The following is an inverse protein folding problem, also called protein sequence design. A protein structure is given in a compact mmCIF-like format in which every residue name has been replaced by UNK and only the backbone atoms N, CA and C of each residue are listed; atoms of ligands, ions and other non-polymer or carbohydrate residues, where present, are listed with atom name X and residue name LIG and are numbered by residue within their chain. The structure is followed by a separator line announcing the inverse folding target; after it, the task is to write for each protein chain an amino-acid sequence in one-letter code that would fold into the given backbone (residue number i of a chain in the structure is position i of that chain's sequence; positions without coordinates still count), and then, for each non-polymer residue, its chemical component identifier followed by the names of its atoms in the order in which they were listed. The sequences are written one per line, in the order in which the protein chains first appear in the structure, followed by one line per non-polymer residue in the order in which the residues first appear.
data_IF_171719881352
#
_entry.id   IF_171719881352
#
_cell.length_a   1.000
_cell.length_b   1.000
_cell.length_c   1.000
_cell.angle_alpha   90.00
_cell.angle_beta   90.00
_cell.angle_gamma   90.00
#
_symmetry.space_group_name_H-M   'P 1'
#
loop_
_entity.id
_entity.type
_entity.pdbx_description
1 polymer ?
#
# COMPACT_ATOMS: atom_id res chain seq x y z
N UNK A 1 22.00 -42.34 -57.81
CA UNK A 1 22.84 -41.89 -57.75
C UNK A 1 23.67 -41.37 -56.63
N UNK A 2 24.31 -41.74 -55.59
CA UNK A 2 25.66 -41.66 -55.19
C UNK A 2 26.05 -40.50 -54.66
N UNK A 3 25.81 -40.09 -53.11
CA UNK A 3 26.31 -40.77 -52.27
C UNK A 3 28.02 -39.40 -52.23
N UNK A 4 27.82 -38.57 -51.25
CA UNK A 4 29.51 -38.05 -50.36
C UNK A 4 28.94 -37.78 -49.17
N UNK A 5 29.70 -38.85 -48.14
CA UNK A 5 29.71 -38.09 -47.24
C UNK A 5 30.69 -37.82 -46.17
N UNK A 6 31.27 -37.26 -45.08
CA UNK A 6 31.09 -36.28 -44.11
C UNK A 6 32.46 -35.73 -43.65
N UNK A 7 32.12 -34.47 -42.97
CA UNK A 7 33.60 -34.19 -42.14
C UNK A 7 33.39 -32.89 -41.09
N UNK A 8 33.71 -33.80 -40.12
CA UNK A 8 33.30 -33.29 -38.64
C UNK A 8 35.00 -32.90 -38.24
N UNK A 9 34.82 -32.24 -37.23
CA UNK A 9 35.04 -30.93 -36.56
C UNK A 9 37.03 -30.46 -36.25
N UNK A 10 37.08 -29.05 -35.74
CA UNK A 10 38.03 -29.13 -35.16
C UNK A 10 38.48 -27.78 -34.27
N UNK A 11 38.91 -27.91 -33.11
CA UNK A 11 38.65 -26.68 -31.97
C UNK A 11 40.04 -25.90 -31.97
N UNK A 12 39.53 -24.46 -31.46
CA UNK A 12 40.55 -24.12 -30.57
C UNK A 12 41.99 -23.16 -31.34
N UNK A 13 41.97 -22.17 -30.52
CA UNK A 13 43.33 -21.73 -29.73
C UNK A 13 44.26 -21.01 -30.51
N UNK A 14 44.06 -19.65 -30.29
CA UNK A 14 44.97 -17.99 -29.58
C UNK A 14 46.97 -19.11 -29.85
N UNK A 15 47.70 -18.24 -30.10
CA UNK A 15 48.11 -16.71 -29.19
C UNK A 15 48.83 -15.70 -30.31
N UNK A 16 48.95 -14.75 -29.83
CA UNK A 16 49.41 -13.79 -29.70
C UNK A 16 50.97 -13.29 -30.73
N UNK A 17 51.23 -12.18 -31.30
CA UNK A 17 52.69 -11.69 -31.56
C UNK A 17 52.51 -9.87 -31.65
N UNK A 18 53.61 -9.18 -31.47
CA UNK A 18 53.70 -8.30 -30.55
C UNK A 18 54.58 -7.30 -31.63
N UNK A 19 54.66 -5.55 -30.56
CA UNK A 19 55.14 -4.69 -30.82
C UNK A 19 54.61 -3.46 -32.12
N UNK A 20 54.07 -2.59 -31.89
CA UNK A 20 55.35 -1.42 -31.56
C UNK A 20 54.61 -0.23 -31.43
N UNK A 21 54.72 0.41 -30.50
CA UNK A 21 55.42 2.07 -30.02
C UNK A 21 54.52 2.20 -28.80
N UNK A 22 55.65 2.85 -28.39
CA UNK A 22 55.75 3.71 -26.83
C UNK A 22 55.36 4.86 -27.62
N UNK A 23 54.47 6.25 -27.32
CA UNK A 23 54.96 7.85 -26.80
C UNK A 23 54.10 8.37 -25.38
N UNK A 24 54.87 8.61 -24.63
CA UNK A 24 54.55 8.93 -23.26
C UNK A 24 53.98 10.32 -23.08
N UNK A 25 52.95 10.73 -22.60
CA UNK A 25 52.64 11.88 -22.11
C UNK A 25 52.09 11.62 -20.88
N UNK A 26 52.70 12.53 -19.53
CA UNK A 26 52.10 11.90 -18.23
C UNK A 26 51.15 13.51 -17.98
N UNK A 27 50.34 12.98 -17.29
CA UNK A 27 49.29 14.00 -17.45
C UNK A 27 48.46 13.66 -16.00
N UNK A 28 48.48 14.26 -14.74
CA UNK A 28 47.71 14.23 -13.74
C UNK A 28 46.43 13.40 -13.40
N UNK A 29 46.80 12.04 -12.24
CA UNK A 29 45.84 11.66 -12.03
C UNK A 29 45.07 12.36 -10.79
N UNK A 30 44.11 13.09 -10.45
CA UNK A 30 43.35 13.34 -9.36
C UNK A 30 42.89 12.11 -9.04
N UNK A 31 43.07 11.91 -7.56
CA UNK A 31 42.23 9.85 -7.20
C UNK A 31 40.92 11.11 -6.57
N UNK A 32 39.90 10.09 -7.12
CA UNK A 32 38.75 10.16 -6.54
C UNK A 32 38.73 9.05 -6.07
N UNK A 33 39.38 9.01 -4.29
CA UNK A 33 38.62 8.30 -3.31
C UNK A 33 37.10 7.93 -3.15
N UNK A 34 36.57 6.88 -3.53
CA UNK A 34 35.39 6.47 -3.80
C UNK A 34 35.21 5.91 -1.91
N UNK A 35 34.59 6.50 -0.75
CA UNK A 35 34.47 5.82 0.18
C UNK A 35 33.08 5.04 -0.19
N UNK A 36 33.10 3.78 -0.07
CA UNK A 36 31.43 3.01 -0.15
C UNK A 36 31.68 3.16 1.15
N UNK A 37 30.84 3.68 2.10
CA UNK A 37 30.28 3.69 2.98
C UNK A 37 29.39 2.22 3.56
N UNK A 38 29.12 1.66 4.42
CA UNK A 38 28.59 0.72 4.97
C UNK A 38 27.14 0.75 4.97
N UNK A 39 26.27 0.73 3.57
CA UNK A 39 24.61 0.54 3.88
C UNK A 39 24.69 -0.46 5.45
N UNK A 40 24.07 -0.10 6.09
CA UNK A 40 23.43 -0.67 7.41
C UNK A 40 21.93 -1.16 6.94
N UNK A 41 21.54 -2.25 6.55
CA UNK A 41 20.75 -2.76 5.85
C UNK A 41 19.32 -3.24 7.00
N UNK A 42 18.60 -2.01 6.93
CA UNK A 42 17.47 -2.17 7.83
C UNK A 42 16.33 -3.51 7.52
N UNK A 43 16.32 -4.14 8.23
CA UNK A 43 15.83 -5.70 8.97
C UNK A 43 14.55 -5.72 8.18
N UNK A 44 14.10 -5.89 6.78
CA UNK A 44 13.09 -6.72 6.86
C UNK A 44 11.87 -5.52 5.88
N UNK A 45 12.86 -5.09 4.94
CA UNK A 45 12.29 -3.84 3.56
C UNK A 45 11.68 -4.56 2.52
N UNK A 46 10.96 -5.02 1.80
CA UNK A 46 10.42 -5.01 0.71
C UNK A 46 11.44 -4.06 -0.06
N UNK A 47 11.63 -3.69 -1.20
CA UNK A 47 12.95 -3.46 -1.90
C UNK A 47 11.71 -2.03 -2.58
N UNK A 48 12.48 -1.30 -1.70
CA UNK A 48 11.93 0.78 -2.38
C UNK A 48 12.18 0.56 -3.75
N UNK A 49 11.26 1.11 -4.71
CA UNK A 49 11.55 1.35 -6.07
C UNK A 49 11.92 2.60 -6.24
N UNK A 50 13.94 2.66 -6.47
CA UNK A 50 14.25 4.25 -6.65
C UNK A 50 14.16 4.93 -7.92
N UNK A 51 13.03 4.24 -8.68
CA UNK A 51 13.35 4.31 -10.30
C UNK A 51 12.50 5.22 -11.28
N UNK A 52 11.18 5.61 -10.66
CA UNK A 52 10.18 5.56 -11.14
C UNK A 52 9.82 7.16 -10.74
N UNK A 53 9.71 8.04 -11.38
CA UNK A 53 9.69 9.99 -11.13
C UNK A 53 8.41 9.87 -10.55
N UNK A 54 7.82 10.68 -9.52
CA UNK A 54 6.56 10.87 -9.34
C UNK A 54 5.45 11.36 -10.07
N UNK A 55 5.51 11.58 -11.04
CA UNK A 55 4.89 12.58 -11.61
C UNK A 55 4.17 11.41 -12.92
N UNK A 56 3.13 11.55 -13.50
CA UNK A 56 2.44 10.37 -14.48
C UNK A 56 1.05 11.70 -15.15
N UNK A 57 0.51 11.39 -16.31
CA UNK A 57 -0.18 12.22 -17.18
C UNK A 57 -1.69 11.90 -16.25
N UNK A 58 -2.33 10.93 -15.20
CA UNK A 58 -3.42 10.42 -14.63
C UNK A 58 -3.07 11.52 -13.53
N UNK A 59 -1.83 11.22 -12.76
CA UNK A 59 -1.45 12.31 -11.53
C UNK A 59 -1.48 13.73 -12.08
N UNK A 60 -1.58 13.91 -12.96
CA UNK A 60 -1.00 15.44 -12.68
C UNK A 60 -2.87 16.41 -13.09
N UNK A 61 -3.29 15.52 -13.65
CA UNK A 61 -5.33 15.45 -14.00
C UNK A 61 -5.91 15.38 -12.20
N UNK A 62 -5.59 14.47 -11.61
CA UNK A 62 -6.03 14.06 -10.39
C UNK A 62 -5.33 14.86 -9.48
N UNK A 63 -4.18 15.23 -9.51
CA UNK A 63 -3.53 16.46 -8.62
C UNK A 63 -4.65 17.17 -8.58
N UNK A 64 -4.78 17.92 -9.75
CA UNK A 64 -5.87 19.51 -9.66
C UNK A 64 -6.62 19.32 -9.39
N UNK A 65 -7.88 17.86 -9.93
CA UNK A 65 -8.88 17.75 -9.58
C UNK A 65 -8.93 17.87 -8.13
N UNK A 66 -8.34 17.09 -7.19
CA UNK A 66 -8.42 16.80 -5.77
C UNK A 66 -8.24 17.78 -5.06
N UNK A 67 -6.58 18.46 -5.41
CA UNK A 67 -5.67 19.04 -4.17
C UNK A 67 -5.40 20.66 -4.66
N UNK A 68 -6.11 20.73 -6.16
CA UNK A 68 -6.31 22.21 -6.87
C UNK A 68 -4.84 22.59 -6.90
N UNK A 69 -4.04 23.91 -6.17
CA UNK A 69 -3.24 24.45 -6.34
C UNK A 69 -2.03 24.32 -5.11
N UNK A 70 -2.51 23.16 -4.02
CA UNK A 70 -1.99 23.49 -3.25
C UNK A 70 -0.78 22.96 -2.92
N UNK A 71 0.63 22.85 -2.52
CA UNK A 71 1.76 21.94 -2.44
C UNK A 71 1.51 21.06 -2.04
N UNK A 72 2.22 19.92 -2.46
CA UNK A 72 2.09 18.96 -1.82
C UNK A 72 3.97 18.52 -1.47
N UNK A 73 3.97 18.29 -0.10
CA UNK A 73 5.79 18.29 0.33
C UNK A 73 5.88 16.50 -0.26
N UNK A 74 6.67 16.38 -1.12
CA UNK A 74 7.14 14.56 -1.58
C UNK A 74 8.46 14.53 -1.21
N UNK A 75 9.28 13.09 -1.70
CA UNK A 75 10.32 12.77 -1.45
C UNK A 75 10.71 12.99 0.07
N UNK A 76 12.48 13.74 0.12
CA UNK A 76 12.77 13.88 1.74
C UNK A 76 12.24 14.67 2.59
N UNK A 77 10.85 15.47 1.75
CA UNK A 77 10.29 16.54 2.98
C UNK A 77 9.44 15.90 3.13
N UNK A 78 8.59 15.16 2.44
CA UNK A 78 7.48 14.40 3.02
C UNK A 78 7.57 13.78 4.66
N UNK A 79 6.22 13.82 4.92
CA UNK A 79 5.81 13.14 6.47
C UNK A 79 5.42 12.25 6.35
N UNK A 80 5.35 11.48 5.08
CA UNK A 80 4.45 10.41 4.94
C UNK A 80 5.31 9.11 4.54
N UNK A 81 5.52 7.57 4.31
CA UNK A 81 5.96 6.79 3.65
C UNK A 81 5.22 5.81 3.01
N UNK A 82 5.02 5.31 1.86
CA UNK A 82 4.39 4.43 1.47
C UNK A 82 5.35 3.65 0.86
N UNK A 83 4.92 2.22 1.35
CA UNK A 83 5.83 1.11 0.88
C UNK A 83 4.30 -0.15 0.46
N UNK A 84 4.75 -0.66 -0.46
CA UNK A 84 4.44 -1.04 -1.72
C UNK A 84 5.20 -2.55 -2.43
N UNK A 85 5.45 -3.41 -2.95
CA UNK A 85 6.32 -3.88 -3.51
C UNK A 85 6.28 -3.82 -5.03
N UNK A 86 7.62 -3.42 -5.74
CA UNK A 86 8.23 -3.26 -6.99
C UNK A 86 6.63 -4.17 -7.88
N UNK A 87 6.72 -5.55 -7.98
CA UNK A 87 6.01 -6.74 -8.29
C UNK A 87 5.15 -6.72 -7.65
N UNK A 88 3.90 -7.23 -7.79
CA UNK A 88 3.14 -7.95 -7.00
C UNK A 88 2.54 -9.00 -7.87
N UNK A 89 2.28 -10.11 -6.85
CA UNK A 89 1.98 -11.68 -7.39
C UNK A 89 0.63 -11.62 -8.17
N UNK A 90 -0.22 -11.03 -7.18
CA UNK A 90 -1.44 -11.07 -8.08
C UNK A 90 -2.14 -9.53 -7.95
N UNK A 91 -3.03 -9.05 -8.91
CA UNK A 91 -3.46 -7.58 -9.27
C UNK A 91 -4.38 -7.26 -8.14
N UNK A 92 -5.35 -7.98 -7.89
CA UNK A 92 -6.71 -7.99 -6.86
C UNK A 92 -6.37 -7.61 -5.89
N UNK A 93 -5.06 -8.34 -5.07
CA UNK A 93 -4.68 -7.74 -3.96
C UNK A 93 -3.20 -7.25 -3.45
N UNK A 94 -2.88 -6.41 -3.67
CA UNK A 94 -1.72 -5.73 -3.59
C UNK A 94 -1.49 -5.03 -2.03
N UNK A 95 -0.69 -5.71 -1.59
CA UNK A 95 -0.45 -4.97 -0.10
C UNK A 95 0.23 -4.02 0.00
N UNK A 96 -0.85 -2.68 0.85
CA UNK A 96 -0.39 -1.27 1.21
C UNK A 96 0.33 -1.49 2.40
N UNK A 97 1.21 -0.67 2.46
CA UNK A 97 1.40 0.33 4.27
C UNK A 97 1.80 1.44 3.72
N UNK A 98 0.90 2.23 4.61
CA UNK A 98 1.26 3.69 5.34
C UNK A 98 1.94 3.83 6.88
N UNK A 99 2.91 4.51 6.91
CA UNK A 99 3.96 4.79 8.14
C UNK A 99 4.02 6.58 7.31
N UNK A 100 3.07 6.95 8.58
CA UNK A 100 3.62 8.12 9.12
C UNK A 100 4.75 9.02 9.74
N UNK A 101 5.48 9.53 8.96
CA UNK A 101 6.71 9.71 9.72
C UNK A 101 6.83 11.28 10.85
N UNK A 102 5.57 11.26 10.85
CA UNK A 102 5.94 12.67 11.89
C UNK A 102 6.37 12.21 13.72
N UNK A 103 7.38 13.09 14.15
CA UNK A 103 7.36 12.64 15.08
C UNK A 103 6.40 13.28 16.02
N UNK A 104 6.71 12.41 17.59
CA UNK A 104 5.54 12.88 18.53
C UNK A 104 5.92 14.16 18.89
N UNK A 105 7.06 14.56 18.74
CA UNK A 105 7.50 16.11 19.59
C UNK A 105 7.02 16.81 18.33
N UNK A 106 6.71 17.08 16.88
CA UNK A 106 6.23 17.74 15.99
C UNK A 106 4.92 18.84 16.68
N UNK A 107 4.06 17.98 17.47
CA UNK A 107 2.86 18.50 18.25
C UNK A 107 1.68 18.66 17.12
N UNK A 108 1.73 18.68 15.80
CA UNK A 108 0.84 18.38 14.72
C UNK A 108 -0.09 17.13 15.01
N UNK A 109 -0.97 16.98 13.95
CA UNK A 109 -1.85 15.63 13.54
C UNK A 109 -1.73 15.36 12.40
N UNK A 110 -2.02 14.02 11.93
CA UNK A 110 -2.73 13.64 10.92
C UNK A 110 -4.22 13.82 11.13
N UNK A 111 -4.52 14.42 9.71
CA UNK A 111 -6.55 14.42 9.89
C UNK A 111 -7.00 13.79 8.95
N UNK A 112 -6.13 13.70 8.17
CA UNK A 112 -6.96 13.00 6.50
C UNK A 112 -5.49 12.29 5.91
N UNK A 113 -5.88 10.67 5.41
CA UNK A 113 -5.15 9.84 4.17
C UNK A 113 -6.09 9.89 3.22
N UNK A 114 -5.29 10.25 1.90
CA UNK A 114 -5.85 9.90 0.90
C UNK A 114 -5.22 8.71 0.01
N UNK A 115 -6.10 7.85 -0.23
CA UNK A 115 -5.13 6.47 -0.80
C UNK A 115 -5.64 6.48 -2.49
N UNK A 116 -4.63 6.43 -3.73
CA UNK A 116 -5.30 6.70 -4.86
C UNK A 116 -4.17 5.69 -5.44
N UNK A 117 -4.68 4.95 -6.74
CA UNK A 117 -4.52 4.26 -7.76
C UNK A 117 -4.43 4.90 -9.03
N UNK A 118 -3.45 5.28 -10.15
CA UNK A 118 -3.65 6.47 -11.01
C UNK A 118 -3.92 6.06 -12.06
N UNK A 119 -4.23 4.70 -12.44
CA UNK A 119 -4.56 4.12 -13.75
C UNK A 119 -5.92 2.94 -13.33
N UNK A 120 -6.65 3.19 -11.84
CA UNK A 120 -7.74 2.61 -11.77
C UNK A 120 -9.05 3.30 -11.96
N UNK A 121 -10.16 2.31 -12.54
CA UNK A 121 -11.01 3.40 -13.16
C UNK A 121 -11.73 4.24 -11.63
N UNK A 122 -11.84 3.46 -10.36
CA UNK A 122 -11.80 4.75 -9.46
C UNK A 122 -10.39 5.09 -8.92
N UNK A 123 -9.63 5.65 -9.40
CA UNK A 123 -8.14 6.11 -8.77
C UNK A 123 -8.31 6.60 -7.03
N UNK A 124 -9.47 7.18 -6.62
CA UNK A 124 -10.01 7.15 -5.17
C UNK A 124 -10.07 5.61 -4.58
N UNK A 125 -9.29 5.20 -4.03
CA UNK A 125 -9.27 4.18 -3.33
C UNK A 125 -10.05 4.12 -1.79
N UNK A 126 -9.38 4.82 -1.26
CA UNK A 126 -10.11 5.38 0.17
C UNK A 126 -9.85 6.61 0.72
N UNK A 127 -10.59 6.67 1.53
CA UNK A 127 -10.18 8.47 2.60
C UNK A 127 -10.25 8.50 3.61
N UNK A 128 -9.50 8.20 4.76
CA UNK A 128 -9.31 8.35 5.86
C UNK A 128 -9.30 9.14 6.48
N UNK A 129 -10.31 9.69 7.67
CA UNK A 129 -10.34 10.46 8.47
C UNK A 129 -9.81 10.70 9.76
N UNK A 130 -8.90 10.63 10.53
CA UNK A 130 -8.20 10.36 11.49
C UNK A 130 -8.96 10.79 12.96
N UNK A 131 -9.16 10.04 13.74
CA UNK A 131 -9.64 10.54 15.53
C UNK A 131 -8.20 10.71 16.27
N UNK A 132 -8.83 10.91 17.61
CA UNK A 132 -7.71 11.34 18.28
C UNK A 132 -7.60 10.12 19.35
N UNK A 133 -8.30 9.07 19.29
CA UNK A 133 -7.95 8.03 19.46
C UNK A 133 -7.00 6.62 18.96
N UNK A 134 -6.73 7.14 17.47
CA UNK A 134 -5.46 6.58 16.74
C UNK A 134 -4.46 6.53 17.55
N UNK A 135 -3.41 5.77 17.62
CA UNK A 135 -2.20 6.11 18.11
C UNK A 135 -1.09 6.57 16.77
N UNK A 136 -0.45 5.97 16.45
CA UNK A 136 0.38 6.83 15.09
C UNK A 136 -0.10 6.02 14.10
N UNK A 137 -0.49 7.35 13.15
CA UNK A 137 -0.77 7.15 11.68
C UNK A 137 -0.16 6.26 10.84
N UNK A 138 -0.44 5.12 10.88
CA UNK A 138 0.23 3.51 10.34
C UNK A 138 -1.05 2.56 9.71
N UNK A 139 -0.85 2.66 8.46
CA UNK A 139 -2.28 2.16 7.88
C UNK A 139 -1.85 0.60 7.13
N UNK A 140 -2.07 -0.34 7.28
CA UNK A 140 -1.64 -1.64 6.33
C UNK A 140 -3.54 -2.23 5.23
N UNK A 141 -3.66 -2.04 4.40
CA UNK A 141 -4.22 -2.61 3.44
C UNK A 141 -4.13 -3.76 2.26
N UNK A 142 -5.12 -3.68 1.35
CA UNK A 142 -4.64 -4.38 0.09
C UNK A 142 -5.76 -3.55 -1.26
N UNK A 143 -5.08 -3.27 -1.98
CA UNK A 143 -5.67 -2.83 -3.34
C UNK A 143 -5.81 -3.45 -4.21
N UNK A 144 -6.71 -3.94 -4.91
CA UNK A 144 -6.69 -3.53 -6.63
C UNK A 144 -6.24 -2.27 -7.62
N UNK A 145 -5.17 -3.76 -8.44
CA UNK A 145 -4.42 -2.66 -9.85
C UNK A 145 -4.74 -3.11 -10.61
N UNK A 146 -5.43 -2.48 -11.61
CA UNK A 146 -5.64 -3.10 -13.11
C UNK A 146 -4.36 -2.49 -13.45
N UNK A 147 -3.94 -1.69 -13.76
CA UNK A 147 -2.70 -1.16 -14.59
C UNK A 147 -1.39 -1.17 -14.10
N UNK A 148 -0.16 -1.12 -14.69
CA UNK A 148 0.97 -1.00 -14.41
C UNK A 148 1.24 1.07 -13.72
N UNK A 149 0.76 1.55 -12.81
CA UNK A 149 0.81 2.64 -12.55
C UNK A 149 1.55 2.69 -10.73
N UNK A 150 1.13 3.95 -10.43
CA UNK A 150 1.41 4.47 -9.18
C UNK A 150 0.28 4.57 -8.32
N UNK A 151 1.02 3.86 -7.20
CA UNK A 151 0.00 3.74 -5.74
C UNK A 151 0.78 4.95 -4.94
N UNK A 152 -0.63 6.06 -4.63
CA UNK A 152 -0.21 7.12 -3.81
C UNK A 152 -0.75 7.27 -2.84
N UNK A 153 0.12 7.54 -1.43
CA UNK A 153 -0.82 8.39 -0.43
C UNK A 153 -0.79 10.10 0.06
N UNK A 154 -1.93 10.38 0.19
CA UNK A 154 -1.68 11.87 0.70
C UNK A 154 -2.26 12.04 1.84
N UNK A 155 -1.17 12.59 2.97
CA UNK A 155 -1.75 12.91 3.99
C UNK A 155 -1.74 14.37 3.94
N UNK A 156 -2.92 14.74 5.05
CA UNK A 156 -3.22 16.29 4.94
C UNK A 156 -3.30 15.94 6.96
N UNK A 157 -2.21 16.98 7.30
CA UNK A 157 -2.09 17.68 8.79
C UNK A 157 -2.76 18.78 9.33
N UNK A 158 -3.22 19.12 11.01
CA UNK A 158 -3.64 19.46 11.19
C UNK A 158 -3.46 21.22 10.91
N UNK A 159 -2.62 21.57 10.33
CA UNK A 159 -2.19 22.56 10.35
C UNK A 159 -2.55 22.93 8.26
N UNK A 160 -2.68 22.02 7.80
CA UNK A 160 -3.70 22.02 6.43
C UNK A 160 -2.71 21.68 5.46
N UNK A 161 -1.30 21.42 5.96
CA UNK A 161 -0.50 21.06 4.91
C UNK A 161 -0.29 19.17 3.94
N UNK A 162 -0.14 19.12 3.12
CA UNK A 162 0.06 18.42 2.26
C UNK A 162 1.29 17.20 2.45
N UNK A 163 1.33 16.25 2.41
CA UNK A 163 2.24 14.94 2.02
C UNK A 163 1.83 14.38 1.23
N UNK A 164 3.17 13.62 0.53
CA UNK A 164 2.86 12.54 -0.17
C UNK A 164 3.96 11.87 -0.31
N UNK A 165 4.11 10.50 -0.99
CA UNK A 165 4.95 9.40 -1.03
C UNK A 165 3.82 8.49 -2.35
N UNK A 166 4.92 7.96 -3.26
CA UNK A 166 4.42 7.43 -4.16
C UNK A 166 5.26 6.14 -4.53
N UNK A 167 4.59 4.83 -4.82
CA UNK A 167 5.32 3.92 -5.26
C UNK A 167 4.91 3.15 -6.90
N UNK A 168 5.57 3.57 -7.64
CA UNK A 168 5.38 2.63 -8.81
C UNK A 168 4.91 1.11 -8.57
N UNK A 169 4.19 0.35 -9.19
CA UNK A 169 3.72 -1.24 -9.06
C UNK A 169 3.58 -1.84 -10.47
N UNK A 170 3.70 -2.74 -10.86
CA UNK A 170 4.13 -3.40 -11.75
C UNK A 170 3.40 -5.02 -11.83
N UNK A 171 1.91 -4.48 -11.89
CA UNK A 171 0.77 -5.69 -11.47
C UNK A 171 -0.67 -5.11 -12.74
N UNK A 172 -1.08 -5.86 -13.07
CA UNK A 172 -2.54 -5.76 -13.77
C UNK A 172 -3.58 -6.64 -13.58
N UNK A 173 -4.58 -6.26 -13.96
CA UNK A 173 -5.85 -7.38 -13.97
C UNK A 173 -6.61 -7.30 -12.96
N UNK A 174 -6.65 -6.14 -11.80
CA UNK A 174 -6.77 -6.45 -10.45
C UNK A 174 -8.35 -6.14 -10.60
N UNK A 175 -8.78 -5.66 -11.24
CA UNK A 175 -10.47 -4.94 -11.11
C UNK A 175 -11.00 -6.29 -11.95
N UNK A 176 -10.67 -6.79 -13.13
CA UNK A 176 -11.54 -8.06 -13.46
C UNK A 176 -10.90 -9.30 -13.13
N UNK A 177 -10.42 -9.62 -11.89
CA UNK A 177 -9.99 -10.62 -11.13
C UNK A 177 -11.74 -11.11 -10.54
N UNK A 178 -11.51 -12.51 -11.11
CA UNK A 178 -12.91 -13.02 -10.36
C UNK A 178 -12.77 -13.35 -8.74
N UNK A 179 -14.07 -13.10 -8.77
CA UNK A 179 -14.19 -12.88 -7.34
C UNK A 179 -14.54 -14.37 -6.27
N UNK A 180 -14.33 -14.09 -4.86
CA UNK A 180 -14.84 -14.99 -4.56
C UNK A 180 -15.42 -15.19 -3.81
N UNK A 181 -16.74 -16.32 -3.86
CA UNK A 181 -17.84 -16.57 -4.01
C UNK A 181 -18.19 -17.95 -2.52
N UNK A 182 -17.20 -17.98 -1.88
CA UNK A 182 -17.10 -19.20 -1.63
C UNK A 182 -18.35 -19.00 0.50
N UNK A 183 -18.38 -18.17 0.64
CA UNK A 183 -19.06 -17.57 1.85
C UNK A 183 -20.32 -16.41 1.98
N UNK A 184 -21.03 -16.24 0.80
CA UNK A 184 -22.01 -15.25 0.55
C UNK A 184 -23.09 -14.91 1.81
N UNK A 185 -23.07 -15.90 2.72
CA UNK A 185 -23.95 -15.90 3.84
C UNK A 185 -23.27 -15.27 4.83
N UNK A 186 -21.45 -14.70 4.72
CA UNK A 186 -21.51 -14.13 5.61
C UNK A 186 -21.10 -12.69 5.31
N UNK A 187 -21.65 -12.63 4.11
CA UNK A 187 -21.64 -10.76 3.36
C UNK A 187 -21.67 -9.70 4.89
N UNK A 188 -21.03 -8.87 5.21
CA UNK A 188 -20.91 -7.92 6.20
C UNK A 188 -20.75 -8.82 7.48
N UNK A 189 -20.16 -10.02 7.37
CA UNK A 189 -19.65 -10.16 8.69
C UNK A 189 -18.23 -9.13 9.19
N UNK A 190 -18.10 -8.94 9.97
CA UNK A 190 -17.01 -7.53 10.32
C UNK A 190 -15.90 -8.21 11.54
N UNK A 191 -14.94 -8.12 11.80
CA UNK A 191 -14.21 -8.85 12.33
C UNK A 191 -13.06 -7.91 12.84
N UNK A 192 -12.69 -8.23 14.06
CA UNK A 192 -12.12 -7.16 15.07
C UNK A 192 -10.84 -8.16 15.23
N UNK A 193 -9.65 -8.08 15.56
CA UNK A 193 -8.41 -8.75 15.80
C UNK A 193 -7.16 -7.97 16.38
N UNK A 194 -6.40 -8.66 17.38
CA UNK A 194 -5.59 -8.02 17.96
C UNK A 194 -4.18 -9.14 17.39
N UNK A 195 -3.79 -8.87 16.85
CA UNK A 195 -2.75 -9.55 15.89
C UNK A 195 -1.55 -10.06 16.81
N UNK A 196 -0.99 -9.31 17.39
CA UNK A 196 -0.40 -9.77 18.52
C UNK A 196 -0.67 -9.45 20.25
N UNK A 197 -2.24 -9.94 20.50
CA UNK A 197 -2.83 -9.31 21.53
C UNK A 197 -2.25 -7.56 22.18
N UNK A 198 -3.18 -8.03 23.31
CA UNK A 198 -3.34 -6.14 23.74
C UNK A 198 -1.58 -5.70 24.23
N UNK A 199 -1.36 -5.01 23.83
CA UNK A 199 -0.11 -4.13 24.05
C UNK A 199 0.04 -2.89 24.78
N UNK A 200 0.24 -2.67 25.76
CA UNK A 200 0.48 -1.32 26.65
C UNK A 200 2.13 -0.83 26.43
N UNK A 201 2.82 -1.33 26.25
CA UNK A 201 4.28 -0.78 26.66
C UNK A 201 4.78 0.04 25.95
N UNK A 202 4.16 0.36 24.15
CA UNK A 202 4.08 1.21 23.18
C UNK A 202 3.30 2.39 23.31
N UNK A 203 2.58 2.18 24.42
CA UNK A 203 1.00 3.19 24.23
C UNK A 203 0.07 3.06 23.20
N UNK A 204 0.52 2.15 22.17
CA UNK A 204 -0.45 1.74 21.55
C UNK A 204 -0.42 -0.09 21.30
N UNK A 205 -1.73 -0.47 20.40
CA UNK A 205 -1.99 -1.61 19.91
C UNK A 205 -2.22 -1.38 18.83
N UNK A 206 -1.62 -2.82 18.01
CA UNK A 206 -1.93 -3.33 16.29
C UNK A 206 -3.53 -3.82 16.59
N UNK A 207 -4.20 -3.48 15.68
CA UNK A 207 -5.61 -3.98 15.71
C UNK A 207 -5.81 -4.12 13.83
N UNK A 208 -6.60 -5.23 13.64
CA UNK A 208 -6.89 -5.63 12.74
C UNK A 208 -8.53 -5.15 12.25
N UNK A 209 -9.00 -4.33 11.19
CA UNK A 209 -10.34 -4.72 11.09
C UNK A 209 -10.85 -4.99 9.61
N UNK A 210 -11.67 -6.97 9.42
CA UNK A 210 -11.51 -6.91 8.03
C UNK A 210 -12.88 -7.02 8.14
N UNK A 211 -14.05 -6.75 6.83
CA UNK A 211 -15.23 -7.28 6.54
C UNK A 211 -15.43 -8.20 6.03
N UNK A 212 -16.03 -9.18 5.76
CA UNK A 212 -16.46 -10.39 4.80
C UNK A 212 -16.68 -10.07 3.87
N UNK A 213 -16.68 -9.48 2.69
CA UNK A 213 -17.19 -8.89 1.77
C UNK A 213 -16.72 -8.93 0.06
N UNK A 214 -17.32 -10.13 -0.68
CA UNK A 214 -16.99 -9.74 -2.03
C UNK A 214 -16.27 -8.52 -3.04
N UNK A 215 -16.35 -7.26 -2.40
CA UNK A 215 -16.10 -6.05 -3.41
C UNK A 215 -15.71 -6.31 -4.72
N UNK A 216 -17.10 -6.50 -5.60
CA UNK A 216 -17.44 -6.94 -6.54
C UNK A 216 -16.90 -5.29 -7.41
N UNK A 217 -16.13 -5.26 -8.35
CA UNK A 217 -15.75 -3.75 -8.67
C UNK A 217 -17.00 -3.51 -10.30
N UNK A 218 -17.84 -4.73 -10.82
CA UNK A 218 -17.94 -3.86 -12.40
C UNK A 218 -18.01 -4.39 -13.35
N UNK A 219 -16.22 -5.07 -13.12
CA UNK A 219 -15.35 -5.66 -14.26
C UNK A 219 -15.21 -6.73 -14.37
N UNK A 220 -15.61 -7.55 -13.08
CA UNK A 220 -15.88 -9.54 -13.38
C UNK A 220 -16.84 -9.78 -14.17
N UNK A 221 -16.30 -11.33 -14.83
CA UNK A 221 -17.40 -11.61 -16.01
C UNK A 221 -17.79 -13.02 -14.93
N UNK A 222 -19.06 -13.17 -15.16
CA UNK A 222 -19.69 -14.59 -14.93
C UNK A 222 -19.34 -15.21 -15.48
N UNK A 223 -18.48 -16.65 -14.83
CA UNK A 223 -18.00 -17.50 -15.67
C UNK A 223 -19.08 -18.46 -16.33
N UNK A 224 -20.28 -18.12 -15.71
CA UNK A 224 -21.20 -18.94 -16.43
C UNK A 224 -21.94 -18.03 -17.46
N UNK A 225 -22.94 -16.85 -17.11
CA UNK A 225 -23.31 -16.32 -18.01
C UNK A 225 -22.79 -15.08 -18.90
N UNK A 226 -21.40 -15.29 -19.07
CA UNK A 226 -20.36 -14.46 -19.73
C UNK A 226 -20.94 -12.91 -19.33
N UNK A 227 -21.81 -12.27 -18.33
CA UNK A 227 -22.27 -10.86 -18.17
C UNK A 227 -21.72 -10.59 -17.13
N UNK A 228 -21.19 -8.67 -17.28
CA UNK A 228 -20.49 -8.25 -16.00
C UNK A 228 -21.23 -8.20 -14.49
N UNK A 229 -20.69 -8.78 -13.64
CA UNK A 229 -21.34 -8.93 -12.28
C UNK A 229 -21.59 -7.44 -11.51
N UNK A 230 -22.71 -7.12 -11.31
CA UNK A 230 -22.84 -5.86 -11.00
C UNK A 230 -21.89 -5.46 -9.59
N UNK A 231 -21.89 -3.93 -9.54
CA UNK A 231 -20.64 -3.54 -8.65
C UNK A 231 -21.05 -3.79 -7.14
N UNK A 232 -20.53 -4.75 -5.90
CA UNK A 232 -21.06 -4.69 -5.10
C UNK A 232 -19.95 -4.84 -4.12
N UNK A 233 -20.05 -3.37 -3.45
CA UNK A 233 -18.17 -3.27 -2.72
C UNK A 233 -18.72 -2.54 -1.33
N UNK A 234 -17.73 -2.19 -0.23
CA UNK A 234 -17.90 -1.76 1.00
C UNK A 234 -17.53 -0.35 0.76
N UNK A 235 -18.57 0.64 0.98
CA UNK A 235 -18.49 2.09 0.90
C UNK A 235 -17.74 2.71 2.09
N UNK A 236 -18.00 2.21 3.78
CA UNK A 236 -17.64 2.96 4.35
C UNK A 236 -17.49 2.02 5.72
N UNK A 237 -16.50 2.01 6.51
CA UNK A 237 -16.12 1.84 7.67
C UNK A 237 -16.04 2.64 8.95
N UNK A 238 -16.88 2.68 10.00
CA UNK A 238 -16.59 3.65 10.99
C UNK A 238 -16.09 3.35 12.39
N UNK A 239 -15.15 3.50 12.61
CA UNK A 239 -13.99 2.65 14.07
C UNK A 239 -13.96 3.71 15.29
N UNK A 240 -14.61 3.32 16.43
CA UNK A 240 -14.77 4.00 17.53
C UNK A 240 -14.40 2.87 19.04
N UNK A 241 -13.81 3.83 19.78
CA UNK A 241 -13.27 3.21 20.71
C UNK A 241 -14.48 3.81 21.93
N UNK A 242 -15.36 3.12 22.25
CA UNK A 242 -16.25 3.91 23.09
C UNK A 242 -16.73 4.94 22.30
N UNK A 243 -17.62 5.94 22.57
CA UNK A 243 -17.92 7.41 21.98
C UNK A 243 -16.49 7.84 20.68
N UNK A 244 -15.24 7.70 21.40
CA UNK A 244 -14.20 8.21 20.71
C UNK A 244 -13.96 7.72 19.19
N UNK A 245 -13.66 8.61 18.22
CA UNK A 245 -13.07 8.33 16.83
C UNK A 245 -12.17 7.67 16.74
N UNK A 246 -11.44 6.84 16.05
CA UNK A 246 -10.41 5.95 15.82
C UNK A 246 -10.09 6.42 14.62
N UNK A 247 -11.05 5.96 13.64
CA UNK A 247 -10.62 6.35 12.13
C UNK A 247 -12.32 6.31 11.57
N UNK A 248 -12.55 7.17 10.06
CA UNK A 248 -13.63 6.57 9.90
C UNK A 248 -12.90 6.63 7.90
N UNK A 249 -13.26 5.37 7.69
CA UNK A 249 -13.02 5.10 6.24
C UNK A 249 -13.90 5.10 5.51
N UNK A 250 -13.85 6.22 4.31
CA UNK A 250 -14.60 6.13 3.09
C UNK A 250 -13.79 5.83 2.02
N UNK A 251 -14.58 4.65 1.18
CA UNK A 251 -13.85 3.64 -0.15
C UNK A 251 -14.60 2.95 -1.25
N UNK A 252 -14.20 2.94 -2.15
CA UNK A 252 -14.24 2.28 -3.22
C UNK A 252 -13.90 1.61 -3.55
N UNK A 253 -14.45 0.32 -4.92
CA UNK A 253 -14.26 -0.93 -5.22
C UNK A 253 -12.15 -1.07 -5.39
N UNK A 254 -11.82 0.01 -5.49
CA UNK A 254 -10.39 -0.13 -5.48
C UNK A 254 -9.65 -0.99 -3.94
N UNK A 255 -10.60 -1.04 -3.49
CA UNK A 255 -9.74 -1.63 -2.33
C UNK A 255 -10.35 -3.45 -2.17
N UNK A 256 -9.14 -4.19 -2.27
CA UNK A 256 -9.72 -5.60 -2.20
C UNK A 256 -10.75 -6.30 -1.58
N UNK A 257 -10.93 -7.60 -2.24
CA UNK A 257 -12.15 -8.41 -1.30
C UNK A 257 -11.36 -8.44 -0.29
N UNK A 258 -12.53 -8.58 0.74
CA UNK A 258 -12.49 -8.85 2.29
C UNK A 258 -11.46 -7.66 2.82
N UNK A 259 -12.40 -6.36 2.31
CA UNK A 259 -11.62 -4.82 3.13
C UNK A 259 -10.69 -5.74 4.77
N UNK A 260 -9.64 -5.16 4.45
CA UNK A 260 -8.68 -5.03 5.72
C UNK A 260 -7.98 -3.66 6.13
N UNK A 261 -8.64 -3.28 7.49
CA UNK A 261 -7.60 -2.35 7.53
C UNK A 261 -6.82 -2.61 8.86
N UNK A 262 -5.12 -3.27 8.97
CA UNK A 262 -4.46 -3.13 9.72
C UNK A 262 -4.22 -1.52 10.40
N UNK A 263 -4.11 -1.10 11.67
CA UNK A 263 -4.04 0.41 12.42
C UNK A 263 -3.46 0.19 13.65
N UNK A 264 -3.21 1.32 14.05
CA UNK A 264 -2.75 1.47 15.56
C UNK A 264 -3.53 2.00 16.41
N UNK A 265 -4.11 1.53 17.58
CA UNK A 265 -4.59 1.89 18.38
C UNK A 265 -4.72 2.89 19.47
N UNK A 266 -4.67 3.59 20.15
CA UNK A 266 -4.29 4.51 21.30
C UNK A 266 -4.58 3.49 22.68
N UNK A 267 -3.79 3.16 23.40
CA UNK A 267 -4.17 2.26 24.76
C UNK A 267 -3.11 3.60 26.02
N UNK A 268 -4.31 3.58 26.77
CA UNK A 268 -3.76 3.78 28.06
C UNK A 268 -2.81 3.11 28.37
N UNK A 269 -1.46 3.40 29.55
CA UNK A 269 -0.75 2.41 30.11
C UNK A 269 -1.32 1.83 31.24
N UNK A 270 -1.88 1.82 31.97
CA UNK A 270 -3.16 1.28 33.16
C UNK A 270 -4.59 1.58 32.81
N UNK A 271 -5.37 0.73 33.52
CA UNK A 271 -6.98 0.89 33.60
C UNK A 271 -7.32 0.40 31.92
N UNK A 272 -9.03 0.35 32.23
CA UNK A 272 -9.90 -0.41 31.60
C UNK A 272 -9.41 0.57 29.76
N UNK A 273 -9.75 0.18 28.81
CA UNK A 273 -9.31 0.67 27.20
C UNK A 273 -11.07 0.87 26.73
N UNK A 274 -11.75 -0.32 27.11
CA UNK A 274 -12.91 -0.32 26.61
C UNK A 274 -13.70 -1.11 25.14
N UNK A 275 -14.75 -0.75 24.86
CA UNK A 275 -15.21 -1.27 23.50
C UNK A 275 -14.82 -0.65 22.08
N UNK A 276 -14.23 -1.43 21.89
CA UNK A 276 -14.00 -1.17 20.28
C UNK A 276 -14.98 -1.87 19.13
N UNK A 277 -15.24 -0.58 18.47
CA UNK A 277 -16.73 -1.09 17.63
C UNK A 277 -16.21 -0.49 16.54
N UNK A 278 -16.91 -1.70 15.53
CA UNK A 278 -16.98 -0.97 13.65
C UNK A 278 -18.01 -0.98 12.98
N UNK A 279 -18.86 0.16 12.77
CA UNK A 279 -20.02 0.53 11.99
C UNK A 279 -19.07 0.30 10.32
N UNK A 280 -20.02 -0.82 9.43
CA UNK A 280 -19.89 -0.96 8.08
C UNK A 280 -21.14 -0.43 7.49
N UNK A 281 -20.65 0.10 6.21
CA UNK A 281 -22.03 0.50 5.11
C UNK A 281 -21.30 0.03 3.54
N UNK A 282 -22.40 -0.70 2.96
CA UNK A 282 -22.26 -1.41 1.61
C UNK A 282 -22.73 -0.40 0.45
N UNK A 283 -22.40 -1.10 -1.03
CA UNK A 283 -22.86 -0.10 -1.68
C UNK A 283 -24.49 -0.65 -2.31
N UNK A 284 -25.16 -1.28 -1.32
CA UNK A 284 -26.57 -2.34 -1.48
C UNK A 284 -27.50 -2.08 -0.20
N UNK A 285 -26.94 -0.64 0.49
CA UNK A 285 -27.54 -0.40 1.81
C UNK A 285 -27.25 -1.74 3.31
N UNK A 286 -26.36 -2.39 2.56
CA UNK A 286 -26.33 -3.31 4.14
C UNK A 286 -25.66 -2.73 5.28
N UNK A 287 -25.86 -2.66 6.29
CA UNK A 287 -25.25 -2.06 7.65
C UNK A 287 -24.81 -3.14 8.38
N UNK A 288 -23.46 -3.09 8.94
CA UNK A 288 -23.41 -4.27 9.78
C UNK A 288 -22.34 -3.46 11.27
N UNK A 289 -22.24 -4.41 12.18
CA UNK A 289 -21.45 -3.86 12.98
C UNK A 289 -20.59 -4.92 13.52
N UNK A 290 -19.62 -4.97 13.80
CA UNK A 290 -18.68 -5.41 14.97
C UNK A 290 -17.78 -5.26 16.07
N UNK A 291 -17.57 -5.49 17.01
CA UNK A 291 -17.31 -4.85 18.23
C UNK A 291 -16.49 -6.02 18.67
N UNK A 292 -15.52 -5.34 19.61
CA UNK A 292 -14.18 -6.64 20.51
C UNK A 292 -14.19 -5.50 21.91
N UNK A 293 -14.61 -6.40 23.16
CA UNK A 293 -14.33 -5.97 23.76
C UNK A 293 -12.81 -5.94 24.26
N UNK A 294 -11.96 -4.89 24.31
CA UNK A 294 -10.45 -4.98 24.51
C UNK A 294 -9.74 -5.26 26.25
N UNK A 295 -11.12 -5.03 27.26
CA UNK A 295 -10.78 -5.30 28.28
C UNK A 295 -11.17 -7.31 28.61
N UNK A 296 -11.68 -7.63 27.88
CA UNK A 296 -11.76 -9.25 27.82
C UNK A 296 -10.76 -9.36 26.89
N UNK A 297 -10.29 -9.35 25.89
CA UNK A 297 -9.44 -9.67 24.81
C UNK A 297 -7.88 -9.94 25.23
N UNK A 298 -7.80 -9.18 26.69
CA UNK A 298 -6.30 -9.06 27.17
C UNK A 298 -6.19 -10.45 27.80
N UNK A 299 -7.12 -11.11 28.11
CA UNK A 299 -7.40 -12.13 28.98
C UNK A 299 -7.17 -13.39 28.98
N UNK A 300 -6.58 -14.01 27.33
CA UNK A 300 -6.07 -15.01 26.47
C UNK A 300 -4.34 -14.94 26.79
#
# INVERSE_FOLDING_TARGET
MTAHRPFEPLTTTTPADPARRRRLAQGLALGVASVAGPALGAIGGLPTNVGHADSSPQWETLRERLFGTQTIASGAASQVQLIVPLRAAYGASVPVRIVSKLANSDGRRVRRMTLLVDKNPSPVAATLTLGEALGPAHFETRLRVDEYSHIRVIQQLDDGSLHMDSRYVKVSGGCSAPPNRESPHLIGKTLLRLPDGLTREAGNTAVDVTVLHPNDTGFELNQVTVMFIPPHFVRSIRVRLGERPVFDADMDFSVSENPTWRFQLAVPAQGQVGLLSAEVEDSKELRTRGELDLDRAGVA
#
